data_IF_026039416643
#
_entry.id   IF_026039416643
#
_cell.length_a   1.000
_cell.length_b   1.000
_cell.length_c   1.000
_cell.angle_alpha   90.00
_cell.angle_beta   90.00
_cell.angle_gamma   90.00
#
_symmetry.space_group_name_H-M   'P 1'
#
loop_
_entity.id
_entity.type
_entity.pdbx_description
1 polymer ?
#
# COMPACT_ATOMS: atom_id res chain seq x y z
N UNK A 1 26.88 -3.98 -48.19
CA UNK A 1 27.84 -4.02 -47.13
C UNK A 1 27.48 -3.64 -45.79
N UNK A 2 28.44 -3.89 -44.88
CA UNK A 2 27.89 -4.28 -43.33
C UNK A 2 28.73 -3.39 -42.87
N UNK A 3 30.04 -3.45 -42.79
CA UNK A 3 30.90 -2.29 -42.87
C UNK A 3 31.42 -1.82 -42.71
N UNK A 4 32.30 -0.39 -42.67
CA UNK A 4 32.74 0.63 -43.18
C UNK A 4 34.33 0.05 -43.33
N UNK A 5 34.65 0.44 -44.70
CA UNK A 5 35.71 0.09 -45.49
C UNK A 5 35.30 -1.45 -46.11
N UNK A 6 34.44 -1.95 -46.46
CA UNK A 6 34.35 -3.73 -46.48
C UNK A 6 33.80 -3.00 -48.15
N UNK A 7 35.00 -4.53 -48.69
CA UNK A 7 34.61 -4.36 -50.23
C UNK A 7 34.11 -5.59 -50.74
N UNK A 8 33.23 -4.95 -52.28
CA UNK A 8 32.84 -5.89 -53.10
C UNK A 8 33.46 -5.70 -54.39
N UNK A 9 34.22 -6.83 -55.19
CA UNK A 9 34.54 -7.17 -56.03
C UNK A 9 33.44 -6.46 -57.62
N UNK A 10 33.16 -6.16 -58.51
CA UNK A 10 32.43 -5.93 -59.74
C UNK A 10 33.43 -6.45 -60.65
N UNK A 11 32.34 -7.65 -61.33
CA UNK A 11 33.08 -7.70 -62.91
C UNK A 11 31.53 -6.85 -64.24
N UNK A 12 31.87 -6.34 -65.13
CA UNK A 12 31.50 -5.88 -65.94
C UNK A 12 32.15 -7.05 -67.41
N UNK A 13 31.08 -7.23 -68.26
CA UNK A 13 31.30 -8.50 -69.73
C UNK A 13 31.02 -7.41 -70.76
N UNK A 14 31.90 -6.94 -71.40
CA UNK A 14 31.28 -6.32 -72.71
C UNK A 14 31.31 -7.39 -73.78
N UNK A 15 29.44 -7.96 -74.02
CA UNK A 15 29.09 -8.79 -75.67
C UNK A 15 29.22 -7.21 -76.51
N UNK A 16 29.54 -8.20 -78.14
CA UNK A 16 30.00 -9.66 -78.20
C UNK A 16 31.44 -9.51 -77.69
N UNK A 17 31.77 -11.35 -77.04
CA UNK A 17 33.26 -11.67 -76.81
C UNK A 17 34.48 -10.84 -77.73
N UNK A 18 33.82 -11.21 -79.35
CA UNK A 18 34.91 -10.33 -80.41
C UNK A 18 35.31 -8.94 -80.08
N UNK A 19 34.50 -8.31 -79.01
CA UNK A 19 34.51 -6.54 -79.35
C UNK A 19 36.45 -6.52 -79.05
N UNK A 20 36.62 -5.47 -80.41
CA UNK A 20 38.14 -5.00 -79.75
C UNK A 20 38.54 -4.17 -78.70
N UNK A 21 37.45 -3.29 -77.86
CA UNK A 21 38.00 -2.70 -76.88
C UNK A 21 36.55 -3.26 -75.76
N UNK A 22 37.20 -4.27 -74.91
CA UNK A 22 36.29 -4.46 -73.67
C UNK A 22 36.41 -3.45 -72.64
N UNK A 23 37.19 -2.35 -72.46
CA UNK A 23 37.63 -1.43 -71.48
C UNK A 23 36.07 -1.32 -70.66
N UNK A 24 35.90 -0.71 -69.67
CA UNK A 24 34.72 -0.21 -68.93
C UNK A 24 35.45 1.00 -68.15
N UNK A 25 34.68 2.15 -67.89
CA UNK A 25 35.12 2.69 -67.04
C UNK A 25 34.06 2.78 -65.52
N UNK A 26 34.34 2.89 -64.47
CA UNK A 26 32.95 2.82 -63.46
C UNK A 26 32.79 4.10 -62.83
N UNK A 27 31.75 4.16 -62.36
CA UNK A 27 31.20 5.53 -61.78
C UNK A 27 30.02 5.41 -60.30
N UNK A 28 30.23 5.63 -59.33
CA UNK A 28 29.20 5.55 -58.15
C UNK A 28 28.40 6.92 -58.28
N UNK A 29 26.89 6.87 -58.14
CA UNK A 29 26.02 8.08 -58.00
C UNK A 29 26.05 8.64 -56.45
N UNK A 30 26.75 8.31 -55.91
CA UNK A 30 26.90 8.45 -54.61
C UNK A 30 27.99 8.24 -53.41
N UNK A 31 29.31 8.61 -53.84
CA UNK A 31 30.63 8.24 -53.12
C UNK A 31 30.84 8.46 -51.63
N UNK A 32 29.80 9.16 -51.08
CA UNK A 32 29.65 9.76 -49.53
C UNK A 32 29.00 8.16 -49.67
N UNK A 33 28.13 7.22 -49.91
CA UNK A 33 27.84 6.00 -49.26
C UNK A 33 28.79 4.69 -49.88
N UNK A 34 28.96 4.62 -51.20
CA UNK A 34 30.47 3.35 -51.82
C UNK A 34 30.63 4.78 -53.02
N UNK A 35 32.31 3.88 -52.73
CA UNK A 35 33.22 4.71 -54.01
C UNK A 35 33.94 3.30 -54.67
N UNK A 36 34.01 3.24 -56.06
CA UNK A 36 34.38 2.38 -56.88
C UNK A 36 35.39 2.78 -58.02
N UNK A 37 36.36 1.98 -57.40
CA UNK A 37 37.80 2.25 -58.20
C UNK A 37 38.11 1.93 -59.67
N UNK A 38 38.87 2.11 -60.52
CA UNK A 38 38.82 2.14 -62.06
C UNK A 38 39.18 -0.02 -62.54
N UNK A 39 39.35 -0.66 -61.20
CA UNK A 39 39.19 -2.29 -61.91
C UNK A 39 37.62 -2.74 -61.36
N UNK A 40 36.61 -1.91 -60.95
CA UNK A 40 35.55 -2.22 -60.31
C UNK A 40 35.27 -2.40 -59.08
N UNK A 41 36.05 -2.56 -57.67
CA UNK A 41 36.22 -2.68 -56.52
C UNK A 41 35.45 -1.85 -56.06
N UNK A 42 34.28 -1.76 -55.42
CA UNK A 42 33.48 -1.09 -54.53
C UNK A 42 34.22 -0.85 -53.15
N UNK A 43 34.12 0.15 -52.64
CA UNK A 43 34.40 0.41 -50.86
C UNK A 43 32.90 0.87 -50.14
N UNK A 44 32.75 0.07 -48.97
CA UNK A 44 31.63 1.32 -48.29
C UNK A 44 32.11 2.37 -47.91
N UNK A 45 31.36 3.83 -47.54
CA UNK A 45 31.90 4.90 -47.01
C UNK A 45 31.03 4.98 -45.90
N UNK A 46 29.78 5.00 -46.04
CA UNK A 46 28.28 5.48 -45.69
C UNK A 46 27.48 5.27 -45.70
N UNK A 47 26.43 5.01 -44.73
CA UNK A 47 25.02 4.56 -44.84
C UNK A 47 24.39 5.39 -46.29
N UNK A 48 23.54 4.29 -46.67
CA UNK A 48 22.70 4.61 -48.10
C UNK A 48 22.48 3.75 -49.12
N UNK A 49 22.37 3.95 -50.59
CA UNK A 49 22.24 3.37 -51.31
C UNK A 49 23.31 4.23 -52.75
N UNK A 50 24.22 3.62 -53.07
CA UNK A 50 24.79 3.56 -54.23
C UNK A 50 24.39 3.19 -55.63
N UNK A 51 24.11 3.63 -56.59
CA UNK A 51 23.78 3.09 -58.08
C UNK A 51 25.57 2.88 -58.84
N UNK A 52 26.22 2.13 -59.06
CA UNK A 52 27.57 2.18 -59.51
C UNK A 52 27.20 1.64 -61.15
N UNK A 53 27.35 2.41 -61.86
CA UNK A 53 27.76 2.27 -63.37
C UNK A 53 28.97 2.19 -63.95
N UNK A 54 28.80 1.07 -64.61
CA UNK A 54 29.91 0.09 -65.62
C UNK A 54 29.46 1.29 -67.27
N UNK A 55 30.46 1.80 -67.60
CA UNK A 55 30.49 2.76 -69.35
C UNK A 55 31.30 1.77 -69.79
N UNK A 56 31.01 1.55 -71.46
CA UNK A 56 32.11 0.41 -72.11
C UNK A 56 32.74 2.22 -73.26
N UNK A 57 33.98 2.25 -72.99
CA UNK A 57 34.50 3.00 -73.40
C UNK A 57 34.27 3.08 -74.84
N UNK A 58 33.96 1.99 -76.01
CA UNK A 58 33.62 2.10 -77.10
C UNK A 58 32.23 1.82 -77.00
N UNK A 59 31.32 2.89 -77.60
CA UNK A 59 30.18 2.80 -77.50
C UNK A 59 29.22 3.35 -76.74
N UNK A 60 29.56 3.85 -75.67
CA UNK A 60 28.89 4.73 -74.23
C UNK A 60 27.63 3.53 -73.84
N UNK A 61 27.70 2.27 -74.30
CA UNK A 61 26.58 1.24 -73.16
C UNK A 61 26.93 1.59 -71.99
N UNK A 62 25.98 1.17 -71.00
CA UNK A 62 26.00 1.53 -69.84
C UNK A 62 25.19 0.25 -68.65
N UNK A 63 26.04 -0.85 -68.08
CA UNK A 63 25.10 -1.49 -67.03
C UNK A 63 25.23 -0.73 -65.64
N UNK A 64 24.22 -1.13 -64.84
CA UNK A 64 24.39 -0.44 -63.54
C UNK A 64 23.99 -2.01 -62.14
N UNK A 65 24.15 -1.35 -61.12
CA UNK A 65 23.97 -2.30 -60.09
C UNK A 65 23.93 -1.31 -58.74
N UNK A 66 22.76 -1.51 -58.13
CA UNK A 66 22.63 -0.84 -56.52
C UNK A 66 23.80 -1.35 -55.88
N UNK A 67 24.16 -0.73 -54.85
CA UNK A 67 24.62 -1.13 -53.61
C UNK A 67 24.30 -0.61 -52.28
N UNK A 68 23.79 -1.18 -51.44
CA UNK A 68 23.67 -0.67 -50.29
C UNK A 68 24.80 -0.81 -49.41
N UNK A 69 24.69 -0.22 -48.61
CA UNK A 69 25.84 0.05 -47.21
C UNK A 69 24.71 0.61 -46.13
N UNK A 70 24.62 -0.73 -44.85
CA UNK A 70 24.32 -0.35 -44.06
C UNK A 70 25.60 -0.78 -42.41
N UNK A 71 25.97 0.18 -42.32
CA UNK A 71 26.86 0.07 -41.39
C UNK A 71 26.28 0.23 -40.02
N UNK A 72 26.00 -0.60 -38.93
CA UNK A 72 25.26 -0.41 -37.64
C UNK A 72 25.80 0.39 -36.98
N UNK A 73 25.17 1.10 -36.46
CA UNK A 73 25.01 2.64 -35.26
C UNK A 73 25.27 1.84 -33.40
N UNK A 74 26.11 2.02 -33.17
CA UNK A 74 26.31 1.22 -32.02
C UNK A 74 25.78 2.02 -30.83
N UNK A 75 24.76 1.41 -29.87
CA UNK A 75 24.66 2.13 -28.72
C UNK A 75 25.60 2.57 -27.65
N UNK A 76 25.71 3.67 -27.87
CA UNK A 76 27.24 4.41 -26.98
C UNK A 76 26.84 4.69 -25.11
N UNK A 77 25.30 4.79 -25.47
CA UNK A 77 25.14 5.69 -23.63
C UNK A 77 23.18 4.92 -23.63
N UNK A 78 22.88 4.03 -22.38
CA UNK A 78 21.55 4.31 -21.85
C UNK A 78 21.39 5.24 -20.64
N UNK A 79 19.92 5.77 -20.45
CA UNK A 79 19.50 6.80 -19.56
C UNK A 79 18.22 6.22 -19.53
N UNK A 80 17.86 5.74 -18.12
CA UNK A 80 16.52 5.50 -17.81
C UNK A 80 16.25 6.41 -16.93
N UNK A 81 14.38 6.67 -17.39
CA UNK A 81 13.50 7.87 -17.06
C UNK A 81 12.13 6.75 -16.14
N UNK A 82 11.64 7.38 -15.28
CA UNK A 82 10.41 7.02 -14.36
C UNK A 82 9.67 7.49 -14.11
N UNK A 83 8.09 7.17 -14.78
CA UNK A 83 7.31 8.44 -13.94
C UNK A 83 6.76 8.59 -13.03
N UNK A 84 7.31 7.20 -11.77
CA UNK A 84 7.37 7.18 -10.17
C UNK A 84 8.56 6.57 -9.82
N UNK A 85 9.41 7.26 -9.12
CA UNK A 85 10.57 6.27 -8.12
C UNK A 85 10.03 5.76 -7.16
N UNK A 86 8.92 6.08 -6.96
CA UNK A 86 8.51 5.83 -4.87
C UNK A 86 7.08 5.02 -5.14
N UNK A 87 6.71 3.77 -4.87
CA UNK A 87 5.42 3.28 -5.31
C UNK A 87 5.10 2.91 -3.77
N UNK A 88 3.90 3.18 -3.53
CA UNK A 88 3.33 3.15 -1.83
C UNK A 88 2.39 2.15 -1.92
N UNK A 89 2.11 0.94 -2.39
CA UNK A 89 1.13 -0.19 -2.17
C UNK A 89 1.51 -1.29 -3.28
N UNK A 90 1.46 -2.33 -2.68
CA UNK A 90 1.78 -3.67 -3.13
C UNK A 90 1.03 -4.00 -4.39
N UNK A 91 1.51 -4.29 -5.53
CA UNK A 91 0.80 -3.98 -6.82
C UNK A 91 0.59 -3.16 -7.82
N UNK A 92 1.49 -2.00 -6.97
CA UNK A 92 1.27 -0.46 -8.13
C UNK A 92 2.61 -0.76 -9.04
N UNK A 93 2.40 -0.34 -10.24
CA UNK A 93 3.62 -0.44 -11.05
C UNK A 93 3.87 1.46 -11.73
N UNK A 94 4.81 1.21 -11.98
CA UNK A 94 5.66 2.41 -13.33
C UNK A 94 6.21 1.76 -14.19
N UNK A 95 6.04 2.27 -15.08
CA UNK A 95 6.88 2.08 -16.66
C UNK A 95 7.79 3.18 -16.91
N UNK A 96 9.24 1.95 -16.95
CA UNK A 96 10.71 2.86 -16.84
C UNK A 96 10.67 2.76 -18.60
N UNK A 97 11.23 3.87 -19.31
CA UNK A 97 11.64 4.65 -20.56
C UNK A 97 13.06 4.55 -20.46
N UNK A 98 13.54 3.94 -21.63
CA UNK A 98 15.19 3.91 -21.85
C UNK A 98 15.49 5.11 -22.74
N UNK A 99 16.12 6.03 -22.86
CA UNK A 99 16.89 6.95 -23.80
C UNK A 99 17.99 6.45 -24.37
N UNK A 100 18.26 6.06 -25.12
CA UNK A 100 19.18 5.36 -26.31
C UNK A 100 20.43 6.88 -26.81
N UNK A 101 21.55 6.79 -26.73
CA UNK A 101 22.52 7.33 -27.37
C UNK A 101 22.83 6.54 -28.45
N UNK A 102 23.32 7.15 -29.13
CA UNK A 102 22.49 8.18 -30.14
C UNK A 102 21.25 7.44 -30.28
N UNK A 103 20.56 8.80 -31.06
CA UNK A 103 19.03 8.16 -31.70
C UNK A 103 18.65 7.77 -32.08
N UNK A 104 20.08 7.46 -33.52
CA UNK A 104 19.70 6.81 -34.83
C UNK A 104 20.33 5.01 -34.65
N UNK A 105 20.90 4.73 -33.31
CA UNK A 105 21.33 3.78 -33.13
C UNK A 105 20.45 2.58 -33.06
N UNK A 106 21.07 1.46 -33.51
CA UNK A 106 20.08 0.32 -34.13
C UNK A 106 19.67 -0.55 -32.62
N UNK A 107 18.46 -0.84 -32.75
CA UNK A 107 17.56 -0.90 -31.54
C UNK A 107 18.10 -2.53 -31.62
N UNK A 108 19.00 -2.87 -30.32
CA UNK A 108 18.86 -3.61 -29.90
C UNK A 108 18.03 -4.58 -28.72
N UNK A 109 18.04 -5.64 -28.24
CA UNK A 109 17.34 -6.39 -27.21
C UNK A 109 17.61 -5.91 -26.28
N UNK A 110 16.97 -5.30 -25.43
CA UNK A 110 17.31 -4.74 -23.79
C UNK A 110 17.05 -5.83 -22.84
N UNK A 111 17.79 -5.91 -21.56
CA UNK A 111 17.16 -7.30 -21.08
C UNK A 111 17.43 -6.23 -19.71
N UNK A 112 16.27 -6.48 -19.17
CA UNK A 112 15.88 -5.58 -17.56
C UNK A 112 15.81 -6.86 -16.70
N UNK A 113 16.56 -6.50 -15.23
CA UNK A 113 16.89 -7.33 -14.26
C UNK A 113 16.90 -5.82 -12.80
N UNK A 114 15.89 -6.59 -11.65
CA UNK A 114 15.93 -6.32 -10.52
C UNK A 114 17.16 -6.81 -9.73
N UNK A 115 17.79 -6.72 -8.86
CA UNK A 115 18.61 -6.66 -7.69
C UNK A 115 17.90 -7.78 -6.31
N UNK A 116 16.84 -7.34 -6.37
CA UNK A 116 15.62 -7.88 -5.20
C UNK A 116 14.06 -7.75 -5.64
N UNK A 117 13.92 -8.69 -6.25
CA UNK A 117 12.47 -9.31 -6.41
C UNK A 117 11.64 -9.43 -5.47
N UNK A 118 12.50 -9.23 -4.44
CA UNK A 118 11.34 -9.24 -3.07
C UNK A 118 10.76 -7.96 -2.40
N UNK A 119 11.34 -6.87 -3.23
CA UNK A 119 10.50 -5.21 -3.16
C UNK A 119 10.34 -5.00 -4.47
N UNK A 120 10.73 -5.01 -5.53
CA UNK A 120 9.96 -4.98 -7.12
C UNK A 120 10.78 -5.79 -7.78
N UNK A 121 9.53 -5.95 -8.58
CA UNK A 121 10.36 -7.06 -10.01
C UNK A 121 9.92 -6.59 -11.42
N UNK A 122 10.65 -6.55 -12.09
CA UNK A 122 10.56 -5.77 -13.62
C UNK A 122 10.08 -7.16 -14.72
N UNK A 123 9.63 -7.01 -15.58
CA UNK A 123 8.88 -7.59 -16.89
C UNK A 123 10.14 -7.17 -17.83
N UNK A 124 9.83 -7.68 -19.20
CA UNK A 124 10.87 -7.60 -20.22
C UNK A 124 10.66 -6.71 -21.14
N UNK A 125 9.60 -5.35 -20.25
CA UNK A 125 9.06 -3.96 -21.24
C UNK A 125 9.70 -3.29 -20.35
N UNK A 126 10.46 -3.22 -19.21
CA UNK A 126 10.54 -2.22 -17.52
C UNK A 126 9.55 -1.84 -17.32
N UNK A 127 8.37 -2.97 -17.06
CA UNK A 127 7.71 -2.40 -16.42
C UNK A 127 7.94 -2.79 -15.09
N UNK A 128 8.03 -1.79 -13.70
CA UNK A 128 8.38 -2.51 -12.35
C UNK A 128 7.37 -2.49 -11.61
N UNK A 129 7.10 -3.81 -10.77
CA UNK A 129 5.92 -3.72 -9.95
C UNK A 129 6.19 -3.95 -8.36
N UNK A 130 5.65 -3.34 -7.43
CA UNK A 130 6.11 -3.05 -6.04
C UNK A 130 5.29 -4.81 -5.79
N UNK A 131 6.24 -5.71 -4.84
CA UNK A 131 6.21 -7.02 -3.79
C UNK A 131 6.77 -6.54 -2.93
N UNK A 132 7.09 -5.78 -1.90
CA UNK A 132 7.52 -5.20 -0.66
C UNK A 132 8.20 -4.28 0.16
N UNK A 133 8.20 -3.80 1.34
CA UNK A 133 8.89 -3.04 1.42
C UNK A 133 10.45 -2.59 0.86
N UNK A 134 11.13 -1.71 0.63
CA UNK A 134 12.26 -1.87 0.92
C UNK A 134 13.07 -0.73 -0.53
N UNK A 135 14.18 -0.78 -0.91
CA UNK A 135 15.02 -0.75 -2.11
C UNK A 135 15.40 -1.54 -3.18
N UNK A 136 15.18 -1.08 -4.28
CA UNK A 136 15.56 -2.20 -5.45
C UNK A 136 15.99 -1.78 -6.65
N UNK A 137 17.44 -2.15 -6.87
CA UNK A 137 17.99 -0.98 -7.81
C UNK A 137 17.30 -1.89 -9.52
N UNK A 138 17.02 -1.28 -10.53
CA UNK A 138 16.21 -1.82 -11.49
C UNK A 138 18.01 -1.86 -12.81
N UNK A 139 18.16 -2.42 -12.81
CA UNK A 139 18.93 -2.42 -14.21
C UNK A 139 18.64 -3.19 -15.57
N UNK A 140 19.08 -2.03 -16.92
CA UNK A 140 18.37 -2.29 -18.30
C UNK A 140 19.97 -2.17 -18.71
N UNK A 141 20.42 -3.19 -19.37
CA UNK A 141 21.93 -3.64 -20.37
C UNK A 141 20.92 -4.09 -21.77
N UNK A 142 22.38 -3.89 -22.86
CA UNK A 142 22.03 -4.76 -23.64
C UNK A 142 22.28 -6.25 -24.14
N UNK A 143 22.20 -6.46 -25.30
CA UNK A 143 21.81 -7.86 -25.21
C UNK A 143 23.53 -8.35 -25.02
N UNK A 144 24.51 -7.63 -25.61
CA UNK A 144 26.09 -8.01 -25.76
C UNK A 144 26.25 -7.61 -24.29
N UNK A 145 26.19 -6.93 -23.22
CA UNK A 145 26.39 -6.58 -21.97
C UNK A 145 27.23 -5.56 -21.84
N UNK A 146 27.12 -4.93 -22.90
CA UNK A 146 28.40 -3.99 -22.91
C UNK A 146 28.18 -2.70 -22.13
N UNK A 147 26.57 -2.26 -22.47
CA UNK A 147 26.42 -0.60 -21.86
C UNK A 147 24.66 -1.05 -20.97
N UNK A 148 24.88 -0.13 -20.03
CA UNK A 148 24.06 -0.66 -18.83
C UNK A 148 24.00 0.66 -18.12
N UNK A 149 22.53 0.82 -17.24
CA UNK A 149 21.58 1.73 -17.02
C UNK A 149 21.13 0.91 -15.37
N UNK A 150 21.08 1.95 -14.77
CA UNK A 150 20.51 1.33 -13.31
C UNK A 150 19.66 2.74 -12.73
N UNK A 151 18.65 2.35 -11.93
CA UNK A 151 17.68 3.11 -11.54
C UNK A 151 17.11 2.77 -10.16
N UNK A 152 17.07 3.23 -8.86
CA UNK A 152 16.95 2.80 -7.76
C UNK A 152 14.95 3.42 -7.37
N UNK A 153 14.42 1.96 -7.25
CA UNK A 153 13.01 1.82 -7.30
C UNK A 153 12.46 1.77 -5.41
N UNK A 154 11.89 2.73 -4.89
CA UNK A 154 11.64 2.58 -3.09
C UNK A 154 10.08 2.21 -3.38
N UNK A 155 10.06 1.00 -2.54
CA UNK A 155 8.67 0.78 -2.29
C UNK A 155 8.49 0.88 -0.88
N UNK A 156 7.64 1.89 -0.70
CA UNK A 156 6.66 2.42 0.24
C UNK A 156 5.57 1.97 1.14
N UNK A 157 5.42 0.97 1.21
CA UNK A 157 4.00 0.56 1.80
C UNK A 157 3.93 0.94 3.07
N UNK A 158 2.55 1.61 3.51
CA UNK A 158 2.46 2.14 4.85
C UNK A 158 2.28 0.77 5.67
N UNK A 159 3.27 1.01 6.65
CA UNK A 159 2.75 0.04 7.39
C UNK A 159 1.19 -0.90 8.04
N UNK A 160 1.30 -1.34 7.61
CA UNK A 160 0.02 -1.96 8.33
C UNK A 160 -0.58 -1.61 9.98
N UNK A 161 -1.30 -0.81 9.83
CA UNK A 161 -1.68 -0.22 11.71
C UNK A 161 -1.29 -1.60 12.57
N UNK A 162 -0.98 -1.44 13.49
CA UNK A 162 -0.35 -2.89 14.38
C UNK A 162 -1.26 -2.50 15.15
N UNK A 163 -2.59 -3.37 15.23
CA UNK A 163 -3.54 -3.80 15.86
C UNK A 163 -2.78 -4.16 17.33
N UNK A 164 -2.41 -3.74 18.34
CA UNK A 164 -2.04 -3.92 19.54
C UNK A 164 -2.55 -5.06 20.36
N UNK A 165 -2.62 -5.95 19.80
CA UNK A 165 -3.20 -7.37 20.25
C UNK A 165 -2.33 -7.90 21.47
N UNK A 166 -1.15 -7.25 21.47
CA UNK A 166 -0.25 -7.55 23.28
C UNK A 166 -0.57 -7.10 24.30
N UNK A 167 -1.86 -6.05 24.78
CA UNK A 167 -1.98 -5.13 25.91
C UNK A 167 -3.54 -6.17 26.41
N UNK A 168 -4.47 -6.43 25.49
CA UNK A 168 -5.49 -6.68 25.59
C UNK A 168 -6.97 -5.44 26.19
N UNK A 169 -6.08 -4.14 25.92
CA UNK A 169 -6.33 -2.78 26.41
C UNK A 169 -7.30 -2.23 25.14
N UNK A 170 -8.09 -1.68 25.00
CA UNK A 170 -9.39 -0.99 23.76
C UNK A 170 -8.81 0.16 24.23
N UNK A 171 -8.08 1.15 23.26
CA UNK A 171 -8.14 2.57 23.13
C UNK A 171 -9.51 3.26 23.23
N UNK A 172 -10.28 2.45 22.07
CA UNK A 172 -11.87 3.15 21.79
C UNK A 172 -12.37 2.85 23.10
N UNK A 173 -13.04 3.75 23.48
CA UNK A 173 -14.40 4.09 24.40
C UNK A 173 -15.54 4.41 23.74
N UNK A 174 -16.43 3.90 23.54
CA UNK A 174 -17.90 4.23 23.56
C UNK A 174 -19.02 4.13 24.63
N UNK A 175 -19.58 4.82 24.59
CA UNK A 175 -20.36 5.37 25.46
C UNK A 175 -22.12 5.75 24.77
N UNK A 176 -23.05 5.32 25.50
CA UNK A 176 -24.50 6.05 25.52
C UNK A 176 -24.57 7.32 26.27
N UNK A 177 -24.56 8.69 25.45
CA UNK A 177 -25.03 9.63 26.00
C UNK A 177 -26.55 10.67 26.73
N UNK A 178 -27.17 10.23 25.41
CA UNK A 178 -28.29 10.64 25.45
C UNK A 178 -29.54 9.71 24.86
N UNK A 179 -30.61 9.64 25.49
CA UNK A 179 -31.28 8.27 24.79
C UNK A 179 -32.68 9.22 24.78
N UNK A 180 -34.00 9.45 23.72
CA UNK A 180 -35.26 9.42 23.30
C UNK A 180 -36.44 8.29 23.75
N UNK A 181 -37.45 8.53 23.25
CA UNK A 181 -38.30 7.60 23.07
C UNK A 181 -37.59 6.51 21.99
N UNK A 182 -37.40 7.30 21.15
CA UNK A 182 -36.74 6.72 19.68
C UNK A 182 -35.61 6.21 19.14
N UNK A 183 -34.70 7.04 19.75
CA UNK A 183 -33.35 7.19 19.54
C UNK A 183 -32.04 6.63 20.83
N UNK A 184 -30.96 6.66 20.78
CA UNK A 184 -29.59 6.63 21.35
C UNK A 184 -28.71 7.32 20.58
N UNK A 185 -28.11 7.63 21.55
CA UNK A 185 -26.62 8.43 20.65
C UNK A 185 -25.22 8.34 21.66
N UNK A 186 -24.47 7.67 20.55
CA UNK A 186 -23.57 7.45 21.19
C UNK A 186 -22.78 8.05 20.82
N UNK A 187 -21.33 8.58 21.82
CA UNK A 187 -20.50 9.29 21.95
C UNK A 187 -18.77 8.19 22.32
N UNK A 188 -18.05 8.75 21.26
CA UNK A 188 -16.60 7.73 21.69
C UNK A 188 -15.59 8.76 21.75
N UNK A 189 -14.18 8.19 22.23
CA UNK A 189 -13.03 9.03 22.14
C UNK A 189 -12.47 9.06 20.60
N UNK A 190 -11.90 10.29 20.44
CA UNK A 190 -11.06 10.09 18.82
C UNK A 190 -9.92 9.03 19.41
N UNK A 191 -9.82 8.15 18.17
CA UNK A 191 -8.54 8.29 18.05
C UNK A 191 -7.74 8.41 16.82
N UNK A 192 -6.64 8.77 17.56
CA UNK A 192 -5.55 9.83 16.70
C UNK A 192 -5.03 9.11 14.90
N UNK A 193 -5.73 7.92 14.82
CA UNK A 193 -5.21 7.14 13.59
C UNK A 193 -6.30 6.86 12.93
N UNK A 194 -7.54 7.61 12.99
CA UNK A 194 -8.16 6.63 12.55
C UNK A 194 -8.62 7.39 11.27
N UNK A 195 -9.00 6.70 10.51
CA UNK A 195 -10.16 7.11 9.19
C UNK A 195 -11.35 7.60 8.98
N UNK A 196 -12.32 6.70 10.28
CA UNK A 196 -13.31 6.82 10.70
C UNK A 196 -13.32 5.66 11.48
N UNK A 197 -15.13 5.29 11.68
CA UNK A 197 -15.43 4.38 12.51
C UNK A 197 -16.73 3.28 12.03
N UNK A 198 -17.17 2.21 11.93
CA UNK A 198 -18.17 1.55 11.69
C UNK A 198 -18.80 1.53 13.06
N UNK A 199 -20.36 1.80 12.76
CA UNK A 199 -20.89 1.56 14.42
C UNK A 199 -21.76 0.21 13.68
N UNK A 200 -21.69 -1.17 14.50
CA UNK A 200 -22.40 -1.91 14.39
C UNK A 200 -22.94 -2.55 15.64
N UNK A 201 -24.41 -2.65 15.31
CA UNK A 201 -25.84 -2.92 16.50
C UNK A 201 -26.94 -3.30 15.98
N UNK A 202 -27.95 -4.09 16.91
CA UNK A 202 -29.01 -4.31 17.05
C UNK A 202 -29.38 -4.08 18.69
N UNK A 203 -30.67 -5.28 18.91
CA UNK A 203 -31.50 -4.90 19.54
C UNK A 203 -30.59 -5.83 20.79
N UNK A 204 -30.56 -6.01 22.12
CA UNK A 204 -30.65 -7.00 23.06
C UNK A 204 -31.36 -8.26 22.88
N UNK A 205 -30.71 -9.43 23.27
CA UNK A 205 -30.86 -10.68 23.73
C UNK A 205 -32.20 -10.50 25.09
N UNK A 206 -32.74 -11.04 24.51
CA UNK A 206 -34.54 -11.78 25.32
C UNK A 206 -34.81 -12.62 25.62
N UNK A 207 -34.96 -13.62 26.66
CA UNK A 207 -35.48 -14.80 26.40
C UNK A 207 -34.48 -15.49 25.76
N UNK A 208 -35.22 -16.67 25.06
CA UNK A 208 -34.46 -17.36 24.11
C UNK A 208 -34.36 -16.65 22.61
N UNK A 209 -34.54 -15.01 22.26
CA UNK A 209 -34.37 -14.79 20.92
C UNK A 209 -33.37 -14.06 21.12
N UNK A 210 -32.01 -14.26 20.04
CA UNK A 210 -30.51 -13.82 19.73
C UNK A 210 -31.06 -13.27 18.83
N UNK A 211 -30.30 -11.67 18.86
CA UNK A 211 -30.11 -10.79 17.92
C UNK A 211 -28.66 -10.61 17.25
N UNK A 212 -28.09 -10.66 16.54
CA UNK A 212 -26.55 -10.76 16.25
C UNK A 212 -25.91 -9.56 15.14
N UNK A 213 -25.16 -9.18 15.92
CA UNK A 213 -24.58 -8.24 15.36
C UNK A 213 -24.64 -7.50 14.04
N UNK A 214 -25.11 -5.64 13.45
CA UNK A 214 -24.97 -5.87 11.88
C UNK A 214 -24.83 -4.69 11.88
N UNK A 215 -24.36 -3.72 10.79
CA UNK A 215 -23.29 -2.95 9.97
C UNK A 215 -24.85 -1.82 10.69
N UNK A 216 -24.53 -0.51 11.05
CA UNK A 216 -25.50 0.03 10.98
C UNK A 216 -25.44 1.41 10.18
N UNK A 217 -23.89 1.72 10.26
CA UNK A 217 -23.23 3.11 9.54
C UNK A 217 -21.69 2.47 9.32
N UNK A 218 -21.12 3.40 8.30
CA UNK A 218 -19.70 3.65 8.14
C UNK A 218 -20.00 5.10 8.48
N UNK A 219 -18.77 5.62 9.53
CA UNK A 219 -18.51 6.64 9.41
C UNK A 219 -17.15 7.46 8.81
N UNK A 220 -17.58 8.52 7.66
CA UNK A 220 -16.05 9.05 7.59
C UNK A 220 -15.60 10.12 7.83
N UNK A 221 -14.56 10.16 8.40
CA UNK A 221 -14.01 11.06 9.36
C UNK A 221 -13.36 11.17 10.62
N UNK A 222 -12.22 10.83 11.04
CA UNK A 222 -11.75 10.29 12.14
C UNK A 222 -11.82 10.72 13.26
N UNK A 223 -12.20 12.54 13.09
CA UNK A 223 -12.29 13.34 14.00
C UNK A 223 -14.09 13.10 14.74
N UNK A 224 -14.69 12.40 13.80
CA UNK A 224 -16.00 12.21 14.22
C UNK A 224 -16.26 11.08 15.73
N UNK A 225 -17.10 11.95 16.64
CA UNK A 225 -17.16 11.47 18.17
C UNK A 225 -18.57 11.03 18.67
N UNK A 226 -19.53 11.22 17.48
CA UNK A 226 -20.76 10.92 17.56
C UNK A 226 -21.68 10.27 17.04
N UNK A 227 -22.63 9.54 17.01
CA UNK A 227 -23.77 8.97 15.91
C UNK A 227 -25.15 8.67 16.58
N UNK A 228 -26.04 8.89 16.51
CA UNK A 228 -27.82 8.73 16.76
C UNK A 228 -28.00 8.10 15.55
N UNK A 229 -28.77 6.77 16.43
CA UNK A 229 -29.68 5.95 15.63
C UNK A 229 -30.97 6.08 16.34
N UNK A 230 -31.58 6.27 15.22
CA UNK A 230 -33.65 6.93 15.16
C UNK A 230 -34.04 5.34 15.00
N UNK A 231 -35.55 6.34 14.96
CA UNK A 231 -37.00 5.16 14.58
C UNK A 231 -36.69 3.60 15.17
N UNK A 232 -36.37 3.84 16.42
CA UNK A 232 -35.92 2.72 17.61
C UNK A 232 -37.64 3.07 18.64
N UNK A 233 -37.30 1.64 18.87
CA UNK A 233 -38.59 1.41 19.97
C UNK A 233 -38.38 1.85 21.07
N UNK A 234 -39.52 2.33 21.88
CA UNK A 234 -39.44 2.76 23.04
C UNK A 234 -39.59 1.86 23.94
N UNK A 235 -38.91 2.16 25.27
CA UNK A 235 -38.25 0.87 26.26
C UNK A 235 -37.69 -0.17 25.88
N UNK A 236 -37.18 0.00 24.80
CA UNK A 236 -36.26 -1.19 24.22
C UNK A 236 -34.87 -0.68 24.23
N UNK A 237 -34.03 -2.37 24.95
CA UNK A 237 -32.69 -2.12 24.97
C UNK A 237 -31.98 -2.78 24.10
N UNK A 238 -30.93 -1.81 23.05
CA UNK A 238 -30.22 -2.15 21.89
C UNK A 238 -28.98 -2.38 22.78
N UNK A 239 -27.83 -3.10 21.55
CA UNK A 239 -26.41 -3.00 21.83
C UNK A 239 -25.63 -2.74 20.89
N UNK A 240 -24.76 -1.72 20.78
CA UNK A 240 -23.48 -1.41 20.16
C UNK A 240 -22.11 -1.73 20.28
N UNK A 241 -21.34 -1.62 19.20
CA UNK A 241 -20.00 -1.40 18.96
C UNK A 241 -19.57 -0.56 18.29
N UNK A 242 -18.79 -0.01 18.52
CA UNK A 242 -17.95 1.12 17.18
C UNK A 242 -16.53 0.51 17.55
N UNK A 243 -16.25 0.49 15.88
CA UNK A 243 -14.70 0.02 15.79
C UNK A 243 -14.37 1.16 14.91
N UNK A 244 -12.64 1.47 15.10
CA UNK A 244 -12.02 2.60 14.53
C UNK A 244 -11.77 1.62 13.05
N UNK A 245 -11.27 2.65 12.18
CA UNK A 245 -10.74 1.67 10.97
C UNK A 245 -9.95 2.82 10.45
N UNK A 246 -8.69 2.24 10.05
CA UNK A 246 -8.20 3.16 9.01
C UNK A 246 -7.84 2.43 7.63
N UNK A 247 -7.82 3.51 6.62
CA UNK A 247 -7.54 2.93 5.12
C UNK A 247 -5.95 2.64 4.52
N UNK A 248 -5.60 1.52 4.14
CA UNK A 248 -4.47 0.30 4.16
C UNK A 248 -4.59 -0.13 2.51
N UNK A 249 -3.94 0.66 1.82
CA UNK A 249 -4.53 0.48 0.06
C UNK A 249 -5.31 0.16 -0.42
N UNK A 250 -6.14 1.51 0.17
CA UNK A 250 -7.93 1.80 -0.52
C UNK A 250 -8.67 0.68 0.22
N UNK A 251 -8.06 -0.41 1.18
CA UNK A 251 -9.40 -1.11 1.84
C UNK A 251 -9.28 -0.82 3.28
N UNK A 252 -10.66 -0.89 4.03
CA UNK A 252 -10.72 -0.08 5.71
C UNK A 252 -10.50 -1.61 6.56
N UNK A 253 -9.39 -0.90 7.03
CA UNK A 253 -8.36 -2.00 8.31
C UNK A 253 -9.30 -1.64 9.76
N UNK A 254 -10.17 -2.95 10.46
CA UNK A 254 -9.66 -2.37 12.05
C UNK A 254 -9.23 -2.39 12.73
N UNK A 255 -8.82 -0.94 13.33
CA UNK A 255 -7.28 -0.96 14.49
C UNK A 255 -7.94 -1.15 15.95
N UNK A 256 -9.21 -0.51 16.68
CA UNK A 256 -9.76 -0.35 17.70
C UNK A 256 -11.63 -0.97 17.58
N UNK A 257 -11.57 -1.71 18.70
CA UNK A 257 -12.84 -2.19 18.60
C UNK A 257 -13.17 -1.58 20.29
N UNK A 258 -14.43 -0.99 20.75
CA UNK A 258 -15.33 -0.70 21.67
C UNK A 258 -15.49 -2.09 22.76
N UNK A 259 -15.93 -1.43 24.03
CA UNK A 259 -16.97 -2.42 24.67
C UNK A 259 -18.24 -3.14 24.39
N UNK A 260 -19.03 -3.60 24.49
CA UNK A 260 -20.31 -3.89 23.65
C UNK A 260 -20.80 -2.72 24.50
N UNK A 261 -21.55 -2.02 24.19
CA UNK A 261 -22.60 -0.78 24.89
C UNK A 261 -24.08 -0.89 25.00
N UNK A 262 -24.58 -1.58 26.18
CA UNK A 262 -26.24 -2.01 25.93
C UNK A 262 -26.75 -0.11 26.78
N UNK A 263 -27.74 -0.09 25.66
CA UNK A 263 -28.55 0.94 26.34
C UNK A 263 -30.26 0.76 25.90
N UNK A 264 -30.71 1.72 26.71
CA UNK A 264 -32.49 1.63 26.81
C UNK A 264 -33.00 3.05 26.15
N UNK A 265 -33.62 2.88 25.44
CA UNK A 265 -34.61 4.01 24.81
C UNK A 265 -35.58 4.68 25.89
N UNK A 266 -36.00 5.77 26.19
CA UNK A 266 -36.98 6.00 27.03
C UNK A 266 -38.34 5.73 26.86
N UNK A 267 -39.06 6.20 27.83
CA UNK A 267 -40.45 5.80 27.70
C UNK A 267 -40.69 4.25 27.90
N UNK A 268 -40.22 3.35 28.76
CA UNK A 268 -40.06 1.88 28.99
C UNK A 268 -40.35 2.17 30.64
N UNK A 269 -40.05 1.07 31.50
CA UNK A 269 -39.71 0.94 32.61
C UNK A 269 -38.84 0.69 33.43
N UNK A 270 -37.87 0.83 32.41
CA UNK A 270 -35.96 0.84 32.26
C UNK A 270 -35.41 1.51 32.15
N UNK A 271 -34.22 2.12 32.72
CA UNK A 271 -33.72 3.09 32.70
C UNK A 271 -31.69 2.95 32.26
N UNK A 272 -31.35 3.89 32.29
CA UNK A 272 -29.43 3.88 31.77
C UNK A 272 -28.75 3.98 33.02
N UNK A 273 -27.90 3.42 33.48
CA UNK A 273 -26.76 3.99 34.33
C UNK A 273 -26.07 5.67 34.06
N UNK A 274 -26.17 6.34 35.28
CA UNK A 274 -25.84 7.57 34.70
C UNK A 274 -24.31 7.63 35.57
N UNK A 275 -23.95 6.64 36.45
CA UNK A 275 -22.18 6.83 36.90
C UNK A 275 -21.86 4.96 36.90
N UNK A 276 -20.96 5.03 37.15
CA UNK A 276 -20.71 3.54 37.84
C UNK A 276 -19.80 4.50 39.31
N UNK A 277 -20.03 4.10 40.54
CA UNK A 277 -19.81 4.11 41.90
C UNK A 277 -18.65 3.13 41.94
N UNK A 278 -17.25 3.02 42.25
CA UNK A 278 -16.51 2.29 43.03
C UNK A 278 -16.78 2.26 44.44
N UNK A 279 -17.00 1.63 45.33
CA UNK A 279 -16.99 1.53 46.81
C UNK A 279 -16.02 1.30 47.83
N UNK A 280 -15.32 0.34 47.11
CA UNK A 280 -13.98 -0.41 47.88
C UNK A 280 -13.34 -0.31 46.71
N UNK A 281 -11.74 -0.70 47.57
CA UNK A 281 -10.93 -1.29 46.58
C UNK A 281 -9.91 -2.06 47.54
N UNK A 282 -9.67 -3.82 47.48
CA UNK A 282 -9.02 -4.14 48.75
C UNK A 282 -9.73 -3.71 49.98
N UNK A 283 -9.18 -3.22 51.16
CA UNK A 283 -9.31 -2.69 52.82
C UNK A 283 -9.69 -0.84 52.30
N UNK A 284 -9.63 -0.23 51.21
CA UNK A 284 -9.81 1.39 51.10
C UNK A 284 -11.13 1.38 50.48
N UNK A 285 -11.92 2.14 51.09
CA UNK A 285 -13.51 2.61 50.76
C UNK A 285 -13.25 4.32 50.16
N UNK A 286 -14.13 4.37 49.24
CA UNK A 286 -14.68 5.23 48.21
C UNK A 286 -13.52 5.96 47.57
N UNK A 287 -12.87 5.43 46.90
CA UNK A 287 -11.24 5.85 46.86
C UNK A 287 -11.05 5.49 45.35
N UNK A 288 -10.63 6.51 44.83
CA UNK A 288 -10.28 6.24 42.78
C UNK A 288 -8.52 5.89 42.67
N UNK A 289 -7.90 5.72 43.68
CA UNK A 289 -6.71 5.61 43.55
C UNK A 289 -5.68 4.63 44.73
N UNK A 290 -5.00 3.67 44.27
CA UNK A 290 -4.49 2.59 45.36
C UNK A 290 -2.78 2.33 44.81
N UNK A 291 -2.00 2.05 45.58
CA UNK A 291 -1.23 1.46 45.52
C UNK A 291 -0.56 -0.23 46.22
N UNK A 292 0.00 -0.70 45.56
CA UNK A 292 -0.49 -2.34 45.48
C UNK A 292 1.57 -2.64 45.70
N UNK A 293 2.00 -3.53 46.53
CA UNK A 293 3.00 -4.27 46.22
C UNK A 293 2.87 -5.06 45.52
N UNK A 294 3.94 -5.29 44.40
CA UNK A 294 4.04 -6.55 43.14
C UNK A 294 3.32 -7.66 43.87
N UNK A 295 2.56 -8.42 43.60
CA UNK A 295 2.00 -10.07 43.85
C UNK A 295 1.28 -10.23 44.04
N UNK A 296 0.85 -8.61 45.04
CA UNK A 296 -0.79 -8.80 45.95
C UNK A 296 -1.83 -8.48 44.90
N UNK A 297 -2.95 -8.64 45.30
CA UNK A 297 -4.26 -8.48 44.92
C UNK A 297 -5.41 -7.57 45.39
N UNK A 298 -6.05 -6.91 45.20
CA UNK A 298 -7.47 -5.86 45.73
C UNK A 298 -8.83 -5.99 45.14
N UNK A 299 -9.74 -6.62 45.28
CA UNK A 299 -11.12 -6.54 44.92
C UNK A 299 -11.70 -5.25 44.64
N UNK A 300 -11.89 -4.78 44.02
CA UNK A 300 -13.42 -3.60 43.39
C UNK A 300 -14.42 -4.11 43.88
N UNK A 301 -14.71 -3.56 44.30
CA UNK A 301 -16.41 -3.33 45.08
C UNK A 301 -17.09 -2.30 44.10
N UNK A 302 -17.72 -2.47 42.97
CA UNK A 302 -18.43 -1.59 41.78
C UNK A 302 -19.62 -1.49 42.50
N UNK A 303 -20.70 -0.29 41.71
CA UNK A 303 -22.05 -0.75 41.53
C UNK A 303 -22.50 0.84 40.23
N UNK A 304 -23.40 0.18 39.63
CA UNK A 304 -24.08 1.49 38.85
C UNK A 304 -25.03 1.89 39.36
N UNK A 305 -24.67 3.40 39.05
CA UNK A 305 -25.45 4.03 39.85
C UNK A 305 -26.76 4.62 38.77
N UNK A 306 -28.01 4.80 38.80
CA UNK A 306 -29.45 4.38 38.61
C UNK A 306 -29.51 6.42 38.57
N UNK A 307 -30.16 6.70 37.47
CA UNK A 307 -30.88 8.09 37.86
C UNK A 307 -32.41 7.84 38.65
N UNK A 308 -33.21 7.78 37.78
CA UNK A 308 -34.39 7.33 38.37
C UNK A 308 -35.13 6.42 38.22
N UNK A 309 -34.92 5.54 37.36
CA UNK A 309 -35.54 4.31 36.98
C UNK A 309 -34.64 2.97 37.42
N UNK A 310 -34.96 1.61 37.60
CA UNK A 310 -34.46 0.52 37.60
C UNK A 310 -33.32 0.31 36.10
N UNK A 311 -32.49 -0.19 36.64
CA UNK A 311 -31.70 -0.95 35.30
C UNK A 311 -31.92 -2.31 35.04
N UNK A 312 -32.37 -2.49 34.23
CA UNK A 312 -32.40 -3.99 33.53
C UNK A 312 -30.90 -4.52 33.05
N UNK A 313 -30.73 -5.74 33.54
CA UNK A 313 -28.81 -5.67 33.84
C UNK A 313 -28.48 -6.78 32.45
N UNK A 314 -28.18 -6.62 31.25
CA UNK A 314 -28.29 -7.27 29.77
C UNK A 314 -26.40 -7.65 29.62
N UNK A 315 -26.16 -6.84 30.49
CA UNK A 315 -24.36 -7.51 30.82
C UNK A 315 -24.03 -7.09 32.54
N UNK A 316 -23.08 -7.37 32.87
CA UNK A 316 -22.40 -7.37 34.40
C UNK A 316 -21.35 -6.28 34.09
N UNK A 317 -21.02 -5.37 34.83
CA UNK A 317 -19.93 -4.48 35.08
C UNK A 317 -18.67 -4.99 33.98
N UNK A 318 -17.95 -4.27 33.66
CA UNK A 318 -16.74 -4.77 32.57
C UNK A 318 -15.69 -3.93 32.99
N UNK A 319 -14.61 -4.66 33.23
CA UNK A 319 -13.28 -4.13 34.16
C UNK A 319 -12.14 -4.16 32.59
N UNK A 320 -11.15 -3.37 32.44
CA UNK A 320 -9.80 -3.08 31.57
C UNK A 320 -8.79 -2.43 32.55
N UNK A 321 -7.47 -2.59 32.20
CA UNK A 321 -6.42 -2.36 32.30
C UNK A 321 -5.83 -1.52 31.44
N UNK A 322 -5.61 -0.89 31.04
CA UNK A 322 -4.33 0.30 30.18
C UNK A 322 -2.63 -0.02 30.09
N UNK A 323 -2.48 -1.28 31.14
CA UNK A 323 -1.26 -1.73 30.66
C UNK A 323 -1.25 -2.98 32.23
N UNK A 324 -1.56 -4.03 31.52
CA UNK A 324 -1.32 -5.40 32.13
C UNK A 324 0.11 -5.90 32.37
N UNK A 325 0.94 -5.19 31.72
CA UNK A 325 2.50 -5.99 32.40
C UNK A 325 2.50 -5.18 34.34
N UNK A 326 1.66 -4.09 34.14
CA UNK A 326 1.59 -3.01 35.91
C UNK A 326 0.84 -3.77 36.37
N UNK A 327 -0.68 -4.01 35.98
CA UNK A 327 -1.17 -4.74 36.46
C UNK A 327 -2.81 -4.88 35.59
N UNK A 328 -3.08 -6.42 36.22
CA UNK A 328 -3.97 -6.98 35.50
C UNK A 328 -5.64 -7.08 36.73
N UNK A 329 -6.46 -6.84 35.61
CA UNK A 329 -7.81 -7.29 36.21
C UNK A 329 -8.89 -8.04 35.58
N UNK A 330 -9.62 -9.34 36.69
CA UNK A 330 -10.43 -10.65 36.53
C UNK A 330 -11.86 -9.33 35.87
N UNK A 331 -12.54 -10.64 35.34
CA UNK A 331 -13.99 -9.96 34.77
C UNK A 331 -14.78 -9.61 35.88
N UNK A 332 -14.42 -10.33 37.03
CA UNK A 332 -15.32 -10.15 38.15
C UNK A 332 -14.43 -8.96 39.49
N UNK A 333 -13.34 -8.35 38.44
CA UNK A 333 -13.04 -7.13 39.32
C UNK A 333 -11.57 -7.29 40.24
N UNK A 334 -10.98 -8.57 40.44
CA UNK A 334 -10.13 -8.57 41.06
C UNK A 334 -8.63 -8.05 40.86
N UNK A 335 -7.80 -7.46 40.88
CA UNK A 335 -6.79 -6.46 40.47
C UNK A 335 -5.50 -7.68 41.30
N UNK A 336 -5.12 -7.60 40.30
CA UNK A 336 -3.19 -8.11 40.56
C UNK A 336 -2.19 -7.44 39.81
N UNK A 337 -1.36 -6.88 40.92
CA UNK A 337 0.07 -5.97 40.43
C UNK A 337 0.87 -7.36 40.06
N UNK A 338 1.62 -6.96 38.60
CA UNK A 338 1.94 -7.71 38.07
C UNK A 338 3.57 -7.39 37.88
N UNK A 339 4.03 -5.87 38.26
CA UNK A 339 5.05 -5.33 37.80
C UNK A 339 5.05 -3.82 38.19
N UNK A 340 6.03 -3.34 38.18
CA UNK A 340 6.38 -2.10 38.84
C UNK A 340 5.90 -0.94 37.78
N UNK A 341 5.30 0.50 38.37
CA UNK A 341 4.27 1.00 37.66
C UNK A 341 2.94 1.85 37.77
N UNK A 342 2.60 2.58 37.30
CA UNK A 342 1.28 3.14 37.22
C UNK A 342 0.35 2.64 35.74
N UNK A 343 -0.55 2.26 36.04
CA UNK A 343 -1.56 1.84 35.20
C UNK A 343 -3.15 2.80 35.28
N UNK A 344 -3.83 2.31 34.72
CA UNK A 344 -5.30 3.32 35.12
C UNK A 344 -6.40 1.65 35.01
N UNK A 345 -7.32 1.00 35.65
CA UNK A 345 -8.40 0.32 35.52
C UNK A 345 -9.83 1.04 35.17
N UNK A 346 -9.91 0.79 34.23
CA UNK A 346 -11.73 0.83 33.56
C UNK A 346 -12.59 0.43 34.76
N UNK A 347 -13.63 0.70 34.83
CA UNK A 347 -14.92 0.12 35.20
C UNK A 347 -15.97 0.76 34.68
N UNK A 348 -16.88 -0.36 34.03
CA UNK A 348 -17.31 0.17 32.40
C UNK A 348 -18.92 -0.03 32.98
N UNK A 349 -20.10 0.50 33.34
CA UNK A 349 -20.92 -0.30 33.39
C UNK A 349 -22.12 -0.31 31.64
N UNK A 350 -23.03 -1.06 31.87
CA UNK A 350 -23.87 -1.71 30.33
C UNK A 350 -23.81 -0.64 29.53
N UNK A 351 -24.28 0.74 29.35
CA UNK A 351 -24.44 1.64 29.01
C UNK A 351 -22.57 2.46 28.37
N UNK A 352 -21.59 1.87 28.95
CA UNK A 352 -20.21 2.33 28.88
C UNK A 352 -19.74 3.19 29.65
N UNK A 353 -21.04 4.01 30.09
CA UNK A 353 -20.22 5.05 31.47
C UNK A 353 -19.39 4.37 32.24
N UNK A 354 -18.29 4.72 33.01
CA UNK A 354 -17.51 4.75 33.57
C UNK A 354 -16.20 4.81 34.46
N UNK A 355 -15.71 4.88 35.26
CA UNK A 355 -15.01 5.14 36.67
C UNK A 355 -13.86 4.65 36.25
N UNK A 356 -12.79 5.53 36.26
CA UNK A 356 -11.04 5.85 36.02
C UNK A 356 -10.55 5.46 37.52
N UNK A 357 -9.90 3.92 37.35
CA UNK A 357 -9.17 3.96 38.90
C UNK A 357 -7.55 3.73 38.66
N UNK A 358 -6.87 4.97 39.63
CA UNK A 358 -5.52 5.13 39.28
C UNK A 358 -4.59 4.13 40.05
N UNK A 359 -4.03 2.89 39.67
CA UNK A 359 -3.30 1.98 40.46
C UNK A 359 -1.49 1.87 40.06
N UNK A 360 -0.98 2.08 41.36
CA UNK A 360 0.44 1.88 41.37
C UNK A 360 0.65 0.97 41.98
N UNK A 361 2.14 0.52 41.28
CA UNK A 361 2.88 -0.75 41.55
C UNK A 361 3.97 -0.76 42.26
N UNK A 362 4.76 -0.74 43.58
CA UNK A 362 6.14 -0.64 43.76
C UNK A 362 6.85 -1.76 44.00
#
# INVERSE_FOLDING_TARGET
LTKKDETAQLTAEVTPSYADNKRVTWQSSDEKVATVDENGKVTAVGNGTATITATSVSGSYTATVSITVKIPVEIQKLTIEAEKETLTKIGESTELKVKIEPENADLQKLIWKSDNEKVATTDENGKVTAVGNGTAEITVTTEDGKITASIMITVKVPDEPTINKTTGFRRLRARSVKQTKTSVTLQWNIIKDADGYFIYGNRCNTGTKSYKYRKLATIIGGDISTWTQKDLKKGTYYKYVVKAYRLVNGKKVVTDTSISVHAVTGGGKYGNAKAVSVTQIGNKRNVSKITLKMGKTAQIKAKEVKKDKKIERHRKLCYESSNTKVATVTPDGLIRATGKGTCTIWVYAQNGVYKALKITVK
#
